data_IF_188262087543
#
_entry.id   IF_188262087543
#
_cell.length_a   1.000
_cell.length_b   1.000
_cell.length_c   1.000
_cell.angle_alpha   90.00
_cell.angle_beta   90.00
_cell.angle_gamma   90.00
#
_symmetry.space_group_name_H-M   'P 1'
#
loop_
_entity.id
_entity.type
_entity.pdbx_description
1 polymer ?
#
# COMPACT_ATOMS: atom_id res chain seq x y z
N UNK A 1 2.21 48.17 -28.40
CA UNK A 1 1.06 47.98 -28.82
C UNK A 1 0.50 47.59 -27.36
N UNK A 2 0.37 47.64 -26.65
CA UNK A 2 -0.71 48.90 -26.23
C UNK A 2 -2.03 48.10 -25.43
N UNK A 3 -2.15 48.43 -24.21
CA UNK A 3 -3.75 48.14 -23.67
C UNK A 3 -4.12 47.20 -23.70
N UNK A 4 -4.99 46.77 -22.85
CA UNK A 4 -5.83 47.40 -21.88
C UNK A 4 -6.21 46.41 -20.38
N UNK A 5 -6.68 47.31 -19.15
CA UNK A 5 -7.06 47.10 -18.00
C UNK A 5 -8.77 46.34 -17.94
N UNK A 6 -9.08 45.18 -17.57
CA UNK A 6 -10.66 45.29 -17.04
C UNK A 6 -10.79 43.85 -16.93
N UNK A 7 -11.84 43.24 -16.06
CA UNK A 7 -12.68 43.97 -15.04
C UNK A 7 -12.43 42.66 -13.86
N UNK A 8 -12.68 42.31 -12.77
CA UNK A 8 -13.33 41.73 -11.81
C UNK A 8 -14.81 41.89 -11.95
N UNK A 9 -15.89 41.18 -10.98
CA UNK A 9 -16.40 41.32 -10.27
C UNK A 9 -16.02 40.49 -9.17
N UNK A 10 -16.16 41.08 -7.85
CA UNK A 10 -15.75 40.47 -6.48
C UNK A 10 -17.87 39.83 -6.18
N UNK A 11 -17.39 38.92 -5.07
CA UNK A 11 -19.24 38.52 -4.60
C UNK A 11 -19.83 37.83 -5.07
N UNK A 12 -20.12 36.38 -4.24
CA UNK A 12 -20.51 36.41 -3.42
C UNK A 12 -20.05 35.43 -2.08
N UNK A 13 -19.73 35.98 -0.99
CA UNK A 13 -18.83 35.12 0.20
C UNK A 13 -20.29 34.85 0.90
N UNK A 14 -20.17 33.72 1.77
CA UNK A 14 -20.80 33.12 2.84
C UNK A 14 -20.28 31.36 2.83
N UNK A 15 -19.73 31.13 3.47
CA UNK A 15 -19.40 31.52 4.80
C UNK A 15 -18.32 30.47 5.46
N UNK A 16 -17.35 30.59 6.46
CA UNK A 16 -16.19 29.78 7.37
C UNK A 16 -17.36 28.45 8.39
N UNK A 17 -16.29 27.80 8.81
CA UNK A 17 -15.30 28.02 9.48
C UNK A 17 -13.94 26.89 9.22
N UNK A 18 -13.03 27.83 8.79
CA UNK A 18 -11.33 26.99 9.08
C UNK A 18 -11.20 27.76 10.61
N UNK A 19 -10.95 27.04 11.22
CA UNK A 19 -10.15 26.67 12.52
C UNK A 19 -9.63 25.47 13.42
N UNK A 20 -8.69 25.19 13.61
CA UNK A 20 -7.75 24.58 14.42
C UNK A 20 -7.58 23.58 12.87
N UNK A 21 -6.03 23.50 13.16
CA UNK A 21 -5.15 23.40 14.13
C UNK A 21 -3.68 23.89 13.47
N UNK A 22 -3.14 24.98 14.08
CA UNK A 22 -1.94 25.09 14.48
C UNK A 22 -1.61 25.52 15.71
N UNK A 23 -0.72 24.46 16.03
CA UNK A 23 0.46 24.66 17.32
C UNK A 23 0.90 23.66 17.55
N UNK A 24 1.87 22.60 17.15
CA UNK A 24 2.92 21.97 17.49
C UNK A 24 4.30 22.70 16.54
N UNK A 25 4.72 24.06 16.77
CA UNK A 25 6.22 24.15 16.47
C UNK A 25 6.90 23.74 17.74
N UNK A 26 7.59 22.49 17.60
CA UNK A 26 8.70 22.57 18.16
C UNK A 26 9.55 22.38 17.32
N UNK A 27 10.68 23.25 17.44
CA UNK A 27 12.05 23.36 16.96
C UNK A 27 13.08 22.20 17.06
N UNK A 28 13.29 21.43 16.24
CA UNK A 28 14.32 20.44 15.99
C UNK A 28 14.94 20.36 14.97
N UNK A 29 15.95 21.13 14.53
CA UNK A 29 17.21 20.67 13.80
C UNK A 29 16.97 20.39 12.78
N UNK A 30 17.12 21.57 11.46
CA UNK A 30 17.21 21.05 10.39
C UNK A 30 18.27 19.86 9.91
N UNK A 31 18.25 18.86 9.18
CA UNK A 31 18.89 18.73 8.21
C UNK A 31 19.18 17.03 7.94
N UNK A 32 17.44 16.46 8.24
CA UNK A 32 17.65 14.99 8.22
C UNK A 32 16.22 14.14 7.99
N UNK A 33 15.14 15.05 7.63
CA UNK A 33 13.84 14.29 7.45
C UNK A 33 13.03 14.72 6.10
N UNK A 34 14.01 15.67 5.46
CA UNK A 34 13.38 16.25 3.87
C UNK A 34 12.62 15.26 2.94
N UNK A 35 13.85 14.01 3.17
CA UNK A 35 13.26 13.20 1.50
C UNK A 35 12.25 12.02 2.20
N UNK A 36 11.76 12.18 3.52
CA UNK A 36 10.75 11.17 3.97
C UNK A 36 9.09 11.52 3.58
N UNK A 37 9.13 13.27 4.21
CA UNK A 37 8.24 13.71 3.90
C UNK A 37 7.57 14.01 2.39
N UNK A 38 8.37 14.23 1.93
CA UNK A 38 8.30 14.58 0.42
C UNK A 38 8.30 13.48 -0.23
N UNK A 39 8.49 11.78 -0.32
CA UNK A 39 8.40 10.83 -0.87
C UNK A 39 6.98 10.46 -0.39
N UNK A 40 6.44 10.81 0.69
CA UNK A 40 5.05 10.70 1.47
C UNK A 40 3.52 11.66 0.67
N UNK A 41 4.18 13.22 0.53
CA UNK A 41 3.51 13.35 -0.01
C UNK A 41 3.29 13.69 -1.47
N UNK A 42 4.81 13.33 -2.63
CA UNK A 42 4.36 12.97 -4.22
C UNK A 42 3.43 11.41 -4.17
N UNK A 43 3.35 10.27 -3.02
CA UNK A 43 3.27 9.37 -3.61
C UNK A 43 1.52 9.72 -3.26
N UNK A 44 1.03 10.30 -2.07
CA UNK A 44 -0.49 10.75 -1.71
C UNK A 44 -1.13 11.76 -2.90
N UNK A 45 -0.10 12.47 -3.85
CA UNK A 45 -0.46 13.31 -5.03
C UNK A 45 -0.26 12.39 -6.24
N UNK A 46 0.31 11.46 -6.57
CA UNK A 46 0.45 11.01 -7.60
C UNK A 46 -0.59 9.75 -7.92
N UNK A 47 -1.22 9.62 -6.08
CA UNK A 47 -2.76 8.48 -6.30
C UNK A 47 -4.19 9.41 -7.10
N UNK A 48 -4.08 10.73 -6.49
CA UNK A 48 -5.12 11.43 -7.01
C UNK A 48 -4.81 11.95 -8.33
N UNK A 49 -4.05 11.49 -9.50
CA UNK A 49 -3.69 11.76 -10.86
C UNK A 49 -4.25 10.89 -11.70
N UNK A 50 -4.60 9.52 -11.44
CA UNK A 50 -4.97 8.34 -12.39
C UNK A 50 -6.68 8.41 -12.40
N UNK A 51 -7.02 9.30 -11.54
CA UNK A 51 -8.94 9.26 -12.23
C UNK A 51 -9.33 10.45 -12.89
N UNK A 52 -8.69 10.98 -13.75
CA UNK A 52 -8.52 12.13 -14.87
C UNK A 52 -9.36 11.81 -16.29
N UNK A 53 -9.09 10.69 -16.29
CA UNK A 53 -9.45 10.11 -18.41
C UNK A 53 -10.09 8.27 -18.12
N UNK A 54 -11.13 8.58 -17.80
CA UNK A 54 -12.48 7.95 -18.12
C UNK A 54 -13.72 8.29 -17.93
N UNK A 55 -13.94 9.57 -18.07
CA UNK A 55 -15.05 9.97 -18.63
C UNK A 55 -15.64 9.97 -20.04
N UNK A 56 -15.70 9.11 -20.64
CA UNK A 56 -16.11 8.90 -22.05
C UNK A 56 -17.45 8.31 -22.15
N UNK A 57 -18.73 8.54 -22.58
CA UNK A 57 -19.67 8.44 -23.24
C UNK A 57 -20.68 7.77 -21.97
N UNK A 58 -21.46 9.04 -21.01
CA UNK A 58 -22.56 8.03 -20.58
C UNK A 58 -24.16 8.33 -21.45
N UNK A 59 -24.05 7.55 -22.55
CA UNK A 59 -24.75 7.45 -23.78
C UNK A 59 -25.21 6.05 -24.44
N UNK A 60 -25.23 4.75 -23.15
CA UNK A 60 -25.41 3.15 -23.71
C UNK A 60 -26.60 3.54 -22.50
N UNK A 61 -27.37 3.08 -22.86
CA UNK A 61 -28.58 2.66 -21.58
C UNK A 61 -27.72 1.17 -21.21
N UNK A 62 -27.57 1.39 -19.67
CA UNK A 62 -27.04 -0.08 -18.91
C UNK A 62 -28.10 -1.07 -19.52
N UNK A 63 -27.27 -2.13 -19.96
CA UNK A 63 -28.44 -3.35 -20.53
C UNK A 63 -28.88 -3.80 -19.94
N UNK A 64 -27.83 -4.27 -18.31
CA UNK A 64 -29.18 -4.27 -17.06
C UNK A 64 -29.80 -4.05 -16.92
N UNK A 65 -29.91 -2.53 -17.16
CA UNK A 65 -31.59 -1.46 -16.22
C UNK A 65 -32.46 -2.12 -17.30
N UNK A 66 -32.34 -2.13 -18.55
CA UNK A 66 -33.06 -2.58 -19.50
C UNK A 66 -33.78 -4.02 -19.11
N UNK A 67 -33.18 -5.13 -19.07
CA UNK A 67 -33.17 -6.16 -18.34
C UNK A 67 -34.21 -6.48 -17.05
N UNK A 68 -33.73 -5.90 -16.14
CA UNK A 68 -34.31 -5.30 -14.88
C UNK A 68 -35.76 -5.11 -15.04
N UNK A 69 -35.61 -4.20 -16.07
CA UNK A 69 -37.44 -3.32 -16.00
C UNK A 69 -38.39 -4.38 -17.13
N UNK A 70 -37.34 -5.62 -17.97
CA UNK A 70 -38.24 -6.32 -18.69
C UNK A 70 -38.81 -7.28 -17.58
N UNK A 71 -37.62 -7.77 -16.52
CA UNK A 71 -37.66 -8.82 -15.69
C UNK A 71 -38.77 -8.50 -14.56
N UNK A 72 -39.38 -6.83 -14.36
CA UNK A 72 -40.22 -6.55 -13.71
C UNK A 72 -41.61 -7.40 -14.61
N UNK A 73 -41.68 -7.10 -15.87
CA UNK A 73 -42.96 -7.20 -16.25
C UNK A 73 -43.27 -9.17 -17.06
N UNK A 74 -42.21 -9.54 -17.45
CA UNK A 74 -42.01 -10.89 -17.74
C UNK A 74 -42.59 -12.00 -16.74
N UNK A 75 -43.28 -13.19 -17.16
CA UNK A 75 -43.83 -14.19 -16.15
C UNK A 75 -43.34 -15.63 -16.93
N UNK A 76 -43.20 -16.76 -16.17
CA UNK A 76 -42.96 -17.42 -16.44
C UNK A 76 -42.01 -18.08 -17.88
N UNK A 77 -42.57 -18.80 -18.79
CA UNK A 77 -41.77 -18.33 -20.06
C UNK A 77 -41.18 -17.41 -20.64
N UNK A 78 -41.78 -16.35 -20.50
CA UNK A 78 -41.13 -14.91 -21.13
C UNK A 78 -39.96 -14.34 -20.36
N UNK A 79 -39.74 -15.17 -18.34
CA UNK A 79 -38.66 -14.31 -17.88
C UNK A 79 -37.80 -15.97 -17.91
N UNK A 80 -38.15 -16.97 -18.47
CA UNK A 80 -37.13 -18.21 -19.09
C UNK A 80 -36.37 -17.25 -20.14
N UNK A 81 -37.31 -17.11 -21.22
CA UNK A 81 -36.68 -16.34 -22.36
C UNK A 81 -35.60 -14.88 -22.05
N UNK A 82 -35.58 -13.99 -20.80
CA UNK A 82 -35.33 -12.86 -20.78
C UNK A 82 -33.67 -13.40 -20.18
N UNK A 83 -34.06 -14.55 -19.09
CA UNK A 83 -32.58 -15.30 -18.39
C UNK A 83 -31.40 -15.76 -19.78
N UNK A 84 -31.87 -16.43 -20.99
CA UNK A 84 -31.27 -16.50 -21.57
C UNK A 84 -30.53 -15.87 -22.56
N UNK A 85 -31.36 -14.54 -22.76
CA UNK A 85 -30.84 -13.02 -22.94
C UNK A 85 -29.57 -12.34 -22.36
N UNK A 86 -29.91 -12.36 -21.11
CA UNK A 86 -28.89 -12.15 -19.88
C UNK A 86 -27.66 -12.70 -20.01
N UNK A 87 -28.09 -14.06 -20.35
CA UNK A 87 -26.44 -14.96 -19.80
C UNK A 87 -25.57 -14.48 -21.07
N UNK A 88 -26.62 -14.49 -22.26
CA UNK A 88 -25.88 -14.20 -23.51
C UNK A 88 -25.56 -12.95 -23.99
N UNK A 89 -25.91 -11.96 -23.72
CA UNK A 89 -25.44 -10.59 -23.48
C UNK A 89 -24.16 -10.43 -23.04
N UNK A 90 -23.10 -9.69 -23.68
CA UNK A 90 -21.69 -9.38 -23.63
C UNK A 90 -21.69 -8.20 -22.59
N UNK A 91 -20.63 -8.17 -21.80
CA UNK A 91 -21.05 -6.90 -20.65
C UNK A 91 -21.64 -7.05 -19.30
N UNK A 92 -22.46 -8.06 -19.34
CA UNK A 92 -23.31 -8.12 -18.64
C UNK A 92 -23.15 -9.59 -17.48
N UNK A 93 -22.23 -9.18 -16.20
CA UNK A 93 -21.84 -10.14 -15.31
C UNK A 93 -22.02 -10.01 -13.87
N UNK A 94 -23.02 -9.24 -13.71
CA UNK A 94 -23.94 -8.96 -12.58
C UNK A 94 -25.32 -9.47 -12.89
N UNK A 95 -25.62 -10.11 -11.89
CA UNK A 95 -26.97 -11.06 -12.33
C UNK A 95 -27.74 -10.93 -10.47
N UNK A 96 -26.95 -10.57 -9.62
CA UNK A 96 -27.94 -10.48 -8.24
C UNK A 96 -28.66 -9.61 -8.18
N UNK A 97 -29.15 -8.48 -9.16
CA UNK A 97 -30.40 -7.58 -9.13
C UNK A 97 -32.03 -8.25 -9.91
N UNK A 98 -31.11 -9.05 -10.55
CA UNK A 98 -31.94 -9.73 -11.84
C UNK A 98 -32.93 -10.81 -10.68
N UNK A 99 -31.79 -11.70 -10.33
CA UNK A 99 -32.35 -12.38 -9.25
C UNK A 99 -32.93 -12.43 -7.80
N UNK A 100 -33.08 -10.68 -7.79
CA UNK A 100 -33.55 -10.35 -6.45
C UNK A 100 -34.88 -9.90 -6.75
N UNK A 101 -35.52 -9.86 -8.21
CA UNK A 101 -36.59 -9.46 -8.31
C UNK A 101 -37.92 -10.92 -8.43
N UNK A 102 -38.71 -10.22 -8.26
CA UNK A 102 -40.13 -11.06 -7.58
C UNK A 102 -40.10 -12.13 -8.51
N UNK A 103 -40.19 -11.47 -9.85
CA UNK A 103 -40.76 -12.47 -10.78
C UNK A 103 -40.34 -13.43 -11.05
N UNK A 104 -38.89 -13.43 -11.07
CA UNK A 104 -37.71 -14.45 -11.34
C UNK A 104 -37.59 -15.37 -10.10
N UNK A 105 -37.67 -14.86 -8.59
CA UNK A 105 -37.78 -15.34 -7.66
C UNK A 105 -39.26 -16.87 -7.86
N UNK A 106 -40.16 -16.45 -8.55
CA UNK A 106 -41.28 -17.16 -8.49
C UNK A 106 -40.84 -18.23 -9.43
N UNK A 107 -39.93 -18.17 -10.16
CA UNK A 107 -39.43 -19.13 -11.49
C UNK A 107 -38.87 -20.25 -10.33
N UNK A 108 -38.02 -20.49 -9.48
CA UNK A 108 -37.32 -21.26 -8.45
C UNK A 108 -38.64 -22.41 -7.91
N UNK A 109 -39.31 -22.10 -7.79
CA UNK A 109 -40.56 -22.69 -7.45
C UNK A 109 -41.87 -23.45 -8.20
N UNK A 110 -41.41 -23.12 -9.49
CA UNK A 110 -42.60 -23.10 -11.28
C UNK A 110 -41.54 -23.84 -11.67
N UNK A 111 -42.38 -24.87 -12.67
CA UNK A 111 -41.57 -25.84 -13.72
C UNK A 111 -40.49 -25.23 -14.57
N UNK A 112 -40.11 -24.21 -14.25
CA UNK A 112 -39.12 -23.88 -14.50
C UNK A 112 -37.60 -23.51 -13.93
N UNK A 113 -37.91 -24.17 -12.91
CA UNK A 113 -36.86 -24.04 -11.46
C UNK A 113 -35.57 -24.49 -11.92
N UNK A 114 -35.19 -24.93 -13.19
CA UNK A 114 -33.88 -25.21 -13.76
C UNK A 114 -33.47 -24.22 -14.35
N UNK A 115 -33.70 -23.65 -15.08
CA UNK A 115 -33.36 -21.95 -15.32
C UNK A 115 -32.84 -21.05 -14.30
N UNK A 116 -33.77 -20.70 -13.17
CA UNK A 116 -33.31 -20.24 -11.60
C UNK A 116 -32.16 -21.15 -11.17
N UNK A 117 -31.81 -22.14 -11.30
CA UNK A 117 -30.69 -22.45 -10.52
C UNK A 117 -29.58 -22.50 -11.61
N UNK A 118 -29.66 -22.32 -13.05
CA UNK A 118 -28.58 -21.87 -13.98
C UNK A 118 -28.35 -20.68 -13.75
N UNK A 119 -29.70 -19.80 -13.74
CA UNK A 119 -28.88 -18.07 -13.21
C UNK A 119 -27.83 -18.08 -11.96
N UNK A 120 -28.79 -19.05 -10.82
CA UNK A 120 -27.66 -18.50 -9.56
C UNK A 120 -26.46 -19.30 -9.49
N UNK A 121 -26.08 -20.53 -10.30
CA UNK A 121 -24.27 -20.65 -10.70
C UNK A 121 -24.19 -19.58 -11.51
N UNK A 122 -24.79 -18.56 -12.61
CA UNK A 122 -24.13 -17.77 -12.79
C UNK A 122 -23.98 -16.53 -12.30
N UNK A 123 -24.69 -16.25 -11.04
CA UNK A 123 -24.53 -15.03 -9.87
C UNK A 123 -23.33 -15.48 -9.08
N UNK A 124 -23.53 -16.78 -8.70
CA UNK A 124 -22.38 -17.13 -7.56
C UNK A 124 -21.73 -18.51 -7.51
N UNK A 125 -21.77 -19.38 -8.43
CA UNK A 125 -21.23 -20.60 -8.38
C UNK A 125 -19.96 -20.59 -9.74
N UNK A 126 -19.71 -21.75 -9.83
CA UNK A 126 -18.44 -21.37 -10.90
C UNK A 126 -18.65 -22.53 -12.32
N UNK A 127 -17.97 -22.98 -12.99
CA UNK A 127 -17.85 -23.56 -14.26
C UNK A 127 -17.84 -25.39 -13.95
N UNK A 128 -17.12 -25.53 -12.71
CA UNK A 128 -17.23 -26.89 -12.44
C UNK A 128 -18.47 -27.22 -11.65
N UNK A 129 -19.00 -26.53 -10.75
CA UNK A 129 -20.75 -26.67 -10.74
C UNK A 129 -21.09 -26.76 -11.56
N UNK A 130 -21.43 -25.94 -12.69
CA UNK A 130 -22.08 -26.66 -13.70
C UNK A 130 -22.16 -27.74 -14.62
N UNK A 131 -20.49 -28.24 -14.39
CA UNK A 131 -20.23 -29.33 -15.14
C UNK A 131 -20.69 -30.43 -13.93
N UNK A 132 -20.89 -30.36 -12.41
CA UNK A 132 -21.64 -31.56 -11.88
C UNK A 132 -23.28 -31.59 -11.80
N UNK A 133 -23.81 -30.59 -12.19
CA UNK A 133 -25.07 -30.62 -12.53
C UNK A 133 -25.69 -30.69 -13.78
N UNK A 134 -24.65 -30.61 -14.17
CA UNK A 134 -24.98 -30.95 -16.14
C UNK A 134 -26.38 -31.71 -16.34
N UNK A 135 -26.70 -33.03 -15.98
CA UNK A 135 -27.55 -34.12 -15.98
C UNK A 135 -28.68 -33.17 -15.69
N UNK A 136 -29.09 -32.17 -14.54
CA UNK A 136 -29.98 -31.97 -14.00
C UNK A 136 -30.70 -30.12 -15.09
N UNK A 137 -29.18 -29.52 -15.62
CA UNK A 137 -29.91 -28.42 -16.35
C UNK A 137 -29.72 -28.29 -17.47
N UNK A 138 -30.55 -26.97 -18.07
CA UNK A 138 -30.51 -26.68 -19.79
C UNK A 138 -29.06 -27.15 -20.39
N UNK A 139 -28.68 -27.51 -21.94
CA UNK A 139 -27.88 -27.09 -22.25
C UNK A 139 -27.10 -25.68 -22.57
N UNK A 140 -26.36 -24.95 -22.35
CA UNK A 140 -26.11 -23.89 -22.55
C UNK A 140 -25.07 -23.46 -23.83
N UNK A 141 -25.55 -22.67 -24.33
CA UNK A 141 -25.04 -22.47 -25.30
C UNK A 141 -23.38 -21.56 -25.90
N UNK A 142 -22.65 -22.29 -26.55
CA UNK A 142 -20.98 -21.96 -26.57
C UNK A 142 -20.96 -20.28 -25.67
N UNK A 143 -21.50 -19.48 -25.72
CA UNK A 143 -20.90 -18.03 -25.45
C UNK A 143 -21.70 -18.13 -23.96
N UNK A 144 -22.50 -18.80 -23.44
CA UNK A 144 -22.82 -18.57 -21.90
C UNK A 144 -21.62 -19.48 -21.65
N UNK A 145 -21.34 -20.45 -21.98
CA UNK A 145 -20.01 -21.56 -21.44
C UNK A 145 -18.81 -20.47 -21.72
N UNK A 146 -18.30 -19.76 -22.43
CA UNK A 146 -17.49 -19.04 -22.55
C UNK A 146 -17.04 -18.02 -21.07
N UNK A 147 -18.68 -17.17 -20.91
CA UNK A 147 -19.29 -15.96 -20.29
C UNK A 147 -19.19 -16.81 -18.78
N UNK A 148 -19.30 -17.97 -18.33
CA UNK A 148 -19.28 -19.16 -17.08
C UNK A 148 -17.90 -19.22 -16.86
N UNK A 149 -16.85 -19.58 -18.02
CA UNK A 149 -15.37 -20.12 -17.53
C UNK A 149 -14.49 -18.21 -17.20
N UNK A 150 -15.14 -16.95 -17.68
CA UNK A 150 -14.40 -16.22 -17.50
C UNK A 150 -14.93 -15.50 -15.83
N UNK A 151 -16.07 -15.77 -15.71
CA UNK A 151 -16.61 -15.30 -14.12
C UNK A 151 -15.74 -16.48 -13.25
N UNK A 152 -15.70 -18.02 -13.74
CA UNK A 152 -14.82 -18.39 -12.72
C UNK A 152 -13.42 -18.10 -12.76
N UNK A 153 -12.73 -17.63 -14.13
CA UNK A 153 -11.28 -16.50 -13.88
C UNK A 153 -11.49 -15.67 -12.76
N UNK A 154 -12.47 -14.70 -12.84
CA UNK A 154 -12.62 -13.68 -11.68
C UNK A 154 -13.05 -14.55 -10.32
N UNK A 155 -13.50 -15.33 -10.09
CA UNK A 155 -13.70 -15.43 -8.60
C UNK A 155 -12.58 -16.70 -8.41
N UNK A 156 -11.91 -16.98 -9.05
CA UNK A 156 -10.84 -17.21 -9.01
C UNK A 156 -9.62 -16.59 -8.59
N UNK A 157 -9.42 -15.07 -9.10
CA UNK A 157 -8.79 -13.43 -8.81
C UNK A 157 -9.03 -12.73 -7.01
N UNK A 158 -10.15 -13.58 -7.34
CA UNK A 158 -10.32 -12.80 -5.49
C UNK A 158 -9.88 -13.51 -4.77
N UNK A 159 -9.08 -14.81 -4.60
CA UNK A 159 -8.66 -15.70 -3.76
C UNK A 159 -7.17 -15.75 -4.34
N UNK A 160 -6.53 -15.32 -4.98
CA UNK A 160 -5.31 -15.77 -5.85
C UNK A 160 -4.78 -14.60 -6.81
N UNK A 161 -4.05 -14.52 -6.61
CA UNK A 161 -3.40 -12.96 -7.36
C UNK A 161 -2.38 -13.68 -8.57
N UNK A 162 -1.56 -14.62 -8.14
CA UNK A 162 -1.15 -15.21 -9.42
C UNK A 162 -1.66 -16.55 -9.61
N UNK A 163 -2.31 -17.36 -10.39
CA UNK A 163 -3.06 -18.38 -10.78
C UNK A 163 -2.24 -19.46 -11.74
N UNK A 164 -1.70 -19.92 -11.05
CA UNK A 164 -1.32 -21.39 -11.99
C UNK A 164 -2.04 -21.95 -12.98
N UNK A 165 -1.91 -22.17 -14.39
CA UNK A 165 -2.15 -22.58 -15.41
C UNK A 165 -3.08 -24.23 -15.31
N UNK A 166 -1.98 -24.63 -13.92
CA UNK A 166 -3.08 -26.02 -13.65
C UNK A 166 -4.31 -26.21 -13.04
N UNK A 167 -4.66 -25.27 -12.07
CA UNK A 167 -5.87 -24.76 -11.74
C UNK A 167 -6.94 -23.87 -12.52
N UNK A 168 -6.31 -23.35 -13.38
CA UNK A 168 -7.14 -22.79 -14.43
C UNK A 168 -7.63 -23.73 -15.72
N UNK A 169 -6.83 -24.82 -15.88
CA UNK A 169 -7.35 -25.91 -16.70
C UNK A 169 -8.29 -26.63 -15.68
N UNK A 170 -7.77 -27.39 -15.09
CA UNK A 170 -8.77 -27.97 -13.98
C UNK A 170 -10.34 -27.56 -13.80
N UNK A 171 -10.41 -26.08 -13.21
CA UNK A 171 -10.97 -25.48 -13.11
C UNK A 171 -12.25 -25.24 -14.36
N UNK A 172 -11.80 -25.00 -15.20
CA UNK A 172 -12.37 -24.70 -16.87
C UNK A 172 -12.31 -25.59 -17.61
N UNK A 173 -12.25 -26.94 -17.16
CA UNK A 173 -12.47 -28.37 -17.84
C UNK A 173 -11.66 -28.02 -19.18
N UNK A 174 -10.69 -27.79 -19.36
CA UNK A 174 -9.58 -27.26 -20.63
C UNK A 174 -8.45 -28.88 -20.47
N UNK A 175 -7.95 -28.76 -21.73
CA UNK A 175 -6.90 -29.76 -22.26
C UNK A 175 -6.00 -28.98 -22.44
N UNK A 176 -6.31 -27.83 -22.91
CA UNK A 176 -5.09 -27.59 -24.32
C UNK A 176 -4.80 -26.08 -23.73
N UNK A 177 -3.52 -25.99 -23.68
CA UNK A 177 -2.89 -24.56 -22.85
C UNK A 177 -3.16 -23.75 -23.73
N UNK A 178 -3.56 -23.40 -25.31
CA UNK A 178 -3.55 -22.35 -26.00
C UNK A 178 -5.00 -21.79 -26.09
N UNK A 179 -6.22 -22.79 -25.67
CA UNK A 179 -7.55 -22.67 -25.60
C UNK A 179 -7.60 -21.96 -24.27
N UNK A 180 -7.14 -21.94 -23.41
CA UNK A 180 -6.85 -21.35 -22.45
C UNK A 180 -6.37 -19.98 -22.12
N UNK A 181 -5.55 -19.67 -22.90
CA UNK A 181 -4.94 -18.70 -23.31
C UNK A 181 -5.42 -17.60 -24.26
N UNK A 182 -6.55 -17.87 -25.27
CA UNK A 182 -7.22 -17.71 -26.10
C UNK A 182 -8.51 -17.12 -25.25
N UNK A 183 -8.93 -17.83 -24.48
CA UNK A 183 -10.04 -17.59 -23.42
C UNK A 183 -9.40 -16.46 -22.30
N UNK A 184 -8.63 -16.27 -21.90
CA UNK A 184 -7.64 -15.43 -21.01
C UNK A 184 -7.60 -13.96 -21.85
N UNK A 185 -7.07 -14.37 -22.64
CA UNK A 185 -7.21 -13.23 -24.05
C UNK A 185 -7.95 -11.88 -24.72
N UNK A 186 -9.22 -13.19 -24.61
CA UNK A 186 -10.88 -13.17 -24.73
C UNK A 186 -11.07 -12.24 -23.23
N UNK A 187 -10.98 -12.17 -22.79
CA UNK A 187 -11.90 -11.36 -21.05
C UNK A 187 -10.48 -10.44 -20.82
N UNK A 188 -9.35 -10.31 -21.39
CA UNK A 188 -8.52 -9.33 -21.14
C UNK A 188 -9.23 -8.05 -22.20
N UNK A 189 -9.88 -8.79 -23.50
CA UNK A 189 -10.16 -7.66 -24.30
C UNK A 189 -11.94 -7.07 -23.98
N UNK A 190 -12.38 -7.74 -23.07
CA UNK A 190 -13.78 -7.59 -22.96
C UNK A 190 -13.97 -6.88 -21.23
N UNK A 191 -12.24 -6.43 -20.95
CA UNK A 191 -12.11 -5.40 -19.41
C UNK A 191 -12.70 -6.01 -18.42
N UNK A 192 -13.07 -7.29 -18.45
CA UNK A 192 -13.56 -8.48 -17.44
C UNK A 192 -12.13 -8.36 -16.55
N UNK A 193 -10.68 -8.66 -16.98
CA UNK A 193 -10.03 -8.83 -15.94
C UNK A 193 -8.73 -7.67 -16.91
N UNK A 194 -7.80 -7.93 -15.73
CA UNK A 194 -6.87 -7.10 -15.95
C UNK A 194 -4.92 -7.88 -15.84
N UNK A 195 -4.39 -8.46 -15.99
CA UNK A 195 -3.19 -8.99 -15.86
C UNK A 195 -2.45 -9.09 -17.30
N UNK A 196 -1.26 -10.34 -16.87
CA UNK A 196 -0.13 -10.46 -17.76
C UNK A 196 0.20 -12.16 -17.77
N UNK A 197 0.28 -12.30 -18.69
CA UNK A 197 0.66 -13.98 -19.02
C UNK A 197 2.00 -14.17 -18.92
N UNK A 198 2.48 -14.99 -17.87
CA UNK A 198 3.48 -15.47 -17.48
C UNK A 198 3.88 -17.12 -18.36
N UNK A 199 4.06 -17.06 -19.40
CA UNK A 199 4.31 -18.52 -19.96
C UNK A 199 5.40 -19.34 -19.27
N UNK A 200 6.27 -18.78 -18.82
CA UNK A 200 7.53 -18.84 -18.60
C UNK A 200 7.31 -20.19 -17.16
N UNK A 201 6.61 -19.67 -16.08
CA UNK A 201 6.19 -19.75 -15.01
C UNK A 201 4.70 -20.58 -15.11
N UNK A 202 4.06 -20.66 -16.32
CA UNK A 202 2.66 -21.20 -16.21
C UNK A 202 2.04 -20.43 -15.35
N UNK A 203 2.00 -19.42 -15.54
CA UNK A 203 1.11 -18.65 -14.06
C UNK A 203 0.30 -17.24 -14.88
N UNK A 204 -0.93 -17.00 -14.70
CA UNK A 204 -1.54 -15.89 -15.03
C UNK A 204 -1.48 -15.10 -13.79
N UNK A 205 -0.66 -13.48 -14.01
CA UNK A 205 -0.73 -12.61 -13.00
C UNK A 205 -1.62 -11.53 -12.75
N UNK A 206 -2.67 -11.37 -12.26
CA UNK A 206 -3.95 -10.41 -12.00
C UNK A 206 -3.37 -9.32 -11.72
N UNK A 207 -3.59 -7.71 -11.99
CA UNK A 207 -3.77 -7.14 -11.47
C UNK A 207 -4.78 -6.56 -11.00
N UNK A 208 -6.07 -6.38 -11.51
CA UNK A 208 -7.49 -5.72 -11.48
C UNK A 208 -8.46 -7.28 -11.99
N UNK A 209 -9.75 -7.19 -11.59
CA UNK A 209 -10.52 -7.85 -12.03
C UNK A 209 -11.67 -7.71 -11.36
N UNK A 210 -12.89 -7.39 -12.08
CA UNK A 210 -14.12 -7.10 -11.80
C UNK A 210 -15.09 -7.50 -10.93
N UNK A 211 -15.92 -6.96 -10.32
CA UNK A 211 -16.67 -7.61 -8.60
C UNK A 211 -17.80 -8.54 -9.43
N UNK A 212 -17.96 -9.91 -9.45
CA UNK A 212 -18.76 -10.45 -9.27
C UNK A 212 -19.92 -10.36 -8.14
N UNK A 213 -21.19 -10.65 -8.73
CA UNK A 213 -21.94 -10.83 -7.28
C UNK A 213 -21.93 -11.43 -6.13
N UNK A 214 -21.89 -10.82 -5.17
CA UNK A 214 -21.65 -10.69 -3.67
C UNK A 214 -23.02 -11.43 -3.43
N UNK A 215 -22.72 -13.16 -2.79
CA UNK A 215 -23.44 -13.01 -1.66
C UNK A 215 -24.18 -12.56 -0.55
N UNK A 216 -25.43 -12.52 -0.02
CA UNK A 216 -25.78 -11.67 1.12
C UNK A 216 -25.28 -12.07 2.49
N UNK A 217 -24.68 -13.04 2.51
CA UNK A 217 -23.82 -13.61 3.68
C UNK A 217 -22.35 -13.27 3.94
N UNK A 218 -22.25 -12.73 2.33
CA UNK A 218 -20.44 -12.55 2.35
C UNK A 218 -20.39 -11.14 2.65
N UNK A 219 -20.88 -10.24 2.68
CA UNK A 219 -20.51 -8.70 3.39
C UNK A 219 -20.22 -9.17 4.61
N UNK A 220 -20.13 -9.68 5.48
CA UNK A 220 -19.48 -9.55 6.56
C UNK A 220 -18.22 -9.94 6.72
N UNK A 221 -17.69 -10.84 5.95
CA UNK A 221 -16.70 -11.58 5.45
C UNK A 221 -15.59 -10.58 4.84
N UNK A 222 -16.07 -9.49 3.95
CA UNK A 222 -15.45 -7.83 3.23
C UNK A 222 -15.82 -7.14 4.66
N UNK A 223 -16.66 -7.00 4.87
CA UNK A 223 -16.16 -6.36 6.30
C UNK A 223 -15.18 -6.78 7.22
N UNK A 224 -14.81 -7.41 7.21
CA UNK A 224 -14.31 -8.13 8.51
C UNK A 224 -12.43 -8.45 7.52
N UNK A 225 -12.42 -8.15 6.59
CA UNK A 225 -10.97 -7.96 5.72
C UNK A 225 -10.69 -6.42 5.41
N UNK A 226 -11.48 -6.22 5.13
CA UNK A 226 -11.43 -4.34 5.54
C UNK A 226 -10.83 -3.92 7.32
N UNK A 227 -11.58 -4.49 7.55
CA UNK A 227 -11.18 -4.14 9.07
C UNK A 227 -9.58 -4.60 9.68
N UNK A 228 -9.24 -5.80 8.95
CA UNK A 228 -7.90 -6.81 8.95
C UNK A 228 -7.01 -5.87 8.37
N UNK A 229 -7.28 -5.26 7.49
CA UNK A 229 -6.24 -4.81 6.38
C UNK A 229 -6.24 -2.59 7.35
N UNK A 230 -7.41 -2.23 7.91
CA UNK A 230 -7.41 -1.35 8.37
C UNK A 230 -6.44 -1.20 9.82
N UNK A 231 -6.39 -2.46 10.48
CA UNK A 231 -6.24 -2.71 11.70
C UNK A 231 -4.08 -2.71 11.35
N UNK A 232 -4.19 -3.85 9.85
CA UNK A 232 -2.74 -4.06 9.78
C UNK A 232 -1.98 -2.42 9.47
N UNK A 233 -2.50 -1.53 9.06
CA UNK A 233 -2.11 -0.37 8.61
C UNK A 233 -1.86 0.82 9.84
N UNK A 234 -2.72 0.57 10.88
CA UNK A 234 -2.96 0.94 12.56
C UNK A 234 -1.60 0.62 13.30
N UNK A 235 -1.54 -0.94 12.93
CA UNK A 235 -0.64 -1.70 13.51
C UNK A 235 1.48 -1.32 12.64
N UNK A 236 1.53 -1.07 11.42
CA UNK A 236 2.61 -0.53 10.69
C UNK A 236 2.81 0.77 11.55
N UNK A 237 1.92 2.09 11.78
CA UNK A 237 2.16 3.00 11.81
C UNK A 237 2.20 3.32 13.08
N UNK A 238 1.53 2.52 14.23
CA UNK A 238 2.37 2.60 15.60
C UNK A 238 3.57 2.11 15.55
N UNK A 239 3.71 0.80 14.77
CA UNK A 239 5.83 0.67 15.29
C UNK A 239 5.96 1.45 14.54
N UNK A 240 6.12 2.27 13.82
CA UNK A 240 6.89 3.23 13.19
C UNK A 240 7.02 4.66 14.35
N UNK A 241 5.74 5.16 14.86
CA UNK A 241 5.70 5.84 15.89
C UNK A 241 6.80 5.50 17.19
N UNK A 242 6.77 4.30 17.61
CA UNK A 242 7.61 3.92 18.25
C UNK A 242 9.06 3.26 18.40
N UNK A 243 9.64 3.30 16.61
CA UNK A 243 10.52 3.20 16.42
C UNK A 243 11.21 4.59 16.10
N UNK A 244 10.42 5.74 16.08
CA UNK A 244 10.86 6.93 16.30
C UNK A 244 11.48 7.46 17.69
N UNK A 245 10.21 7.19 18.52
CA UNK A 245 10.45 7.70 20.13
C UNK A 245 11.80 7.27 20.88
N UNK A 246 11.85 5.62 19.87
CA UNK A 246 12.96 5.24 20.23
C UNK A 246 14.55 5.55 19.74
N UNK A 247 14.06 6.00 18.43
CA UNK A 247 15.62 6.50 17.82
C UNK A 247 15.94 7.95 18.79
N UNK A 248 14.55 8.65 18.77
CA UNK A 248 14.60 10.05 19.63
C UNK A 248 15.44 9.98 21.05
N UNK A 249 14.97 8.72 21.56
CA UNK A 249 15.44 8.66 23.17
C UNK A 249 16.91 8.78 23.35
N UNK A 250 17.73 7.50 22.43
CA UNK A 250 19.01 6.91 22.26
C UNK A 250 19.55 8.47 22.10
N UNK A 251 18.91 8.70 21.15
CA UNK A 251 20.13 10.20 20.45
C UNK A 251 19.85 11.72 21.44
N UNK A 252 18.77 11.12 22.49
CA UNK A 252 18.91 12.60 23.66
C UNK A 252 20.03 11.61 24.92
N UNK A 253 19.94 10.23 24.95
CA UNK A 253 20.72 9.70 25.58
C UNK A 253 22.59 9.94 25.27
N UNK A 254 22.13 9.55 24.29
CA UNK A 254 23.45 9.99 23.54
C UNK A 254 24.47 11.49 23.59
N UNK A 255 23.86 12.36 23.36
CA UNK A 255 23.53 13.61 23.54
C UNK A 255 23.91 13.85 25.00
N UNK A 256 23.57 13.58 25.89
CA UNK A 256 23.20 13.89 27.43
C UNK A 256 24.61 13.16 27.93
N UNK A 257 25.38 12.08 27.19
CA UNK A 257 26.59 11.56 27.46
C UNK A 257 27.76 12.32 27.15
N UNK A 258 27.82 12.73 25.69
CA UNK A 258 28.53 13.20 25.22
C UNK A 258 29.08 14.68 26.22
N UNK A 259 27.68 15.73 26.13
CA UNK A 259 27.97 16.24 27.52
C UNK A 259 28.54 16.07 28.57
N UNK A 260 28.20 15.33 29.10
CA UNK A 260 28.69 14.87 30.59
C UNK A 260 30.28 14.57 30.24
N UNK A 261 30.87 13.92 29.28
CA UNK A 261 32.42 13.81 29.29
C UNK A 261 32.70 15.02 28.76
N UNK A 262 32.04 16.25 27.92
CA UNK A 262 32.80 17.58 27.99
C UNK A 262 33.11 17.96 29.17
N UNK A 263 31.70 18.06 29.91
CA UNK A 263 31.90 18.96 31.48
C UNK A 263 33.03 18.37 32.26
N UNK A 264 33.28 16.84 31.83
CA UNK A 264 34.20 16.25 32.86
C UNK A 264 35.88 16.67 32.35
N UNK A 265 35.92 16.83 31.17
CA UNK A 265 37.02 16.99 30.14
C UNK A 265 37.40 18.74 30.57
N UNK A 266 36.44 19.69 30.68
CA UNK A 266 36.13 21.08 31.11
C UNK A 266 36.74 21.32 32.18
N UNK A 267 35.99 20.25 33.49
CA UNK A 267 36.69 20.70 34.81
C UNK A 267 37.82 20.13 34.84
N UNK A 268 38.41 18.91 34.50
CA UNK A 268 39.97 18.55 34.30
C UNK A 268 40.96 19.56 34.19
N UNK A 269 40.65 19.74 33.55
CA UNK A 269 41.09 21.08 32.83
C UNK A 269 41.69 22.35 33.27
N UNK A 270 40.41 22.35 34.01
CA UNK A 270 40.51 23.72 35.31
C UNK A 270 41.29 23.77 36.22
N UNK A 271 41.21 21.85 36.71
CA UNK A 271 41.67 21.82 38.04
C UNK A 271 43.61 21.65 37.79
N UNK A 272 43.58 20.70 36.17
CA UNK A 272 44.92 21.19 35.77
C UNK A 272 45.97 22.75 35.69
N UNK A 273 45.02 23.56 35.31
CA UNK A 273 45.27 24.98 35.30
C UNK A 273 45.49 25.97 36.67
N UNK A 274 44.82 25.44 37.77
CA UNK A 274 45.15 25.80 39.09
C UNK A 274 46.29 25.34 39.88
N UNK A 275 46.43 24.02 39.50
CA UNK A 275 47.47 23.35 40.04
C UNK A 275 48.81 23.58 39.44
N UNK A 276 48.85 23.95 38.26
CA UNK A 276 49.88 24.64 37.49
C UNK A 276 50.29 26.18 37.77
N UNK A 277 49.05 27.09 38.70
CA UNK A 277 49.40 28.43 38.65
C UNK A 277 49.77 28.34 40.79
N UNK A 278 49.07 27.53 41.46
CA UNK A 278 49.56 27.15 42.58
C UNK A 278 50.94 26.32 42.76
N UNK A 279 51.74 25.57 41.87
CA UNK A 279 52.73 25.37 41.68
C UNK A 279 53.84 26.65 41.02
N UNK A 280 53.22 27.74 40.27
CA UNK A 280 54.16 28.80 40.01
C UNK A 280 54.37 29.74 40.99
N UNK A 281 53.17 29.93 41.83
CA UNK A 281 53.37 30.67 43.13
C UNK A 281 54.28 30.39 44.41
N UNK A 282 53.91 28.92 44.56
CA UNK A 282 55.03 28.03 45.69
C UNK A 282 56.42 28.70 45.15
N UNK A 283 57.01 28.50 43.93
CA UNK A 283 57.92 28.38 43.55
C UNK A 283 58.29 30.33 43.48
N UNK A 284 57.52 31.27 43.43
CA UNK A 284 57.75 32.77 44.05
C UNK A 284 58.17 33.03 45.56
N UNK A 285 57.47 31.90 46.42
CA UNK A 285 57.92 32.35 47.58
C UNK A 285 58.68 32.03 48.22
N UNK A 286 59.75 31.02 47.93
CA UNK A 286 60.91 30.17 48.39
C UNK A 286 62.22 30.98 47.53
N UNK A 287 61.83 32.12 46.81
CA UNK A 287 63.26 32.83 46.42
C UNK A 287 62.82 34.22 46.99
N UNK A 288 62.45 34.60 48.60
CA UNK A 288 62.98 35.25 49.08
C UNK A 288 63.75 35.38 50.49
N UNK A 289 64.23 34.30 50.68
CA UNK A 289 64.51 34.06 52.21
C UNK A 289 65.75 32.89 51.95
N UNK A 290 66.89 33.16 50.30
CA UNK A 290 68.17 32.77 51.22
C UNK A 290 69.47 33.85 50.82
N UNK A 291 70.00 33.71 50.99
CA UNK A 291 71.15 34.90 51.13
C UNK A 291 72.53 34.32 49.63
N UNK A 292 72.93 35.31 49.18
CA UNK A 292 74.24 35.55 49.55
C UNK A 292 75.20 34.36 49.48
N UNK A 293 76.00 34.45 47.70
CA UNK A 293 77.90 33.97 47.85
C UNK A 293 77.53 32.93 47.11
N UNK A 294 78.33 32.25 45.80
CA UNK A 294 79.69 31.56 45.39
C UNK A 294 79.08 31.33 44.10
N UNK A 295 79.96 31.52 43.75
CA UNK A 295 80.34 31.10 42.14
C UNK A 295 80.89 29.66 41.56
N UNK A 296 80.52 29.16 40.44
CA UNK A 296 81.37 28.29 39.24
C UNK A 296 79.82 27.94 38.31
N UNK A 297 80.82 27.87 37.29
CA UNK A 297 81.02 26.82 36.41
C UNK A 297 79.53 25.74 35.79
N UNK A 298 78.94 25.43 34.70
CA UNK A 298 79.20 24.21 33.97
C UNK A 298 77.58 23.35 34.17
N UNK A 299 77.23 22.69 33.79
CA UNK A 299 77.51 22.10 32.29
C UNK A 299 75.90 21.55 31.42
N UNK A 300 75.85 21.73 30.52
CA UNK A 300 74.83 20.91 29.05
C UNK A 300 73.87 20.22 29.94
N UNK A 301 72.92 19.98 29.63
CA UNK A 301 71.84 18.84 29.09
C UNK A 301 70.40 18.84 28.86
N UNK A 302 70.04 19.25 27.70
CA UNK A 302 68.80 19.66 27.20
C UNK A 302 68.21 17.99 27.03
N UNK A 303 66.92 17.70 27.67
CA UNK A 303 66.25 16.87 27.04
C UNK A 303 64.99 17.33 26.73
N UNK A 304 64.29 16.90 25.45
CA UNK A 304 62.98 17.53 25.09
C UNK A 304 61.84 16.66 25.24
N UNK A 305 60.28 17.51 25.06
CA UNK A 305 59.58 17.26 25.79
C UNK A 305 58.73 16.32 24.48
N UNK A 306 58.87 14.61 24.59
CA UNK A 306 57.78 14.42 23.45
C UNK A 306 56.72 14.46 23.18
N UNK A 307 55.97 15.34 23.10
CA UNK A 307 54.27 15.31 22.41
C UNK A 307 53.88 14.06 21.50
N UNK A 308 52.84 13.17 21.85
CA UNK A 308 52.96 12.11 20.94
C UNK A 308 51.49 12.54 20.71
N UNK A 309 51.57 12.75 19.58
CA UNK A 309 50.40 12.95 18.39
C UNK A 309 49.22 11.71 18.26
N UNK A 310 48.39 11.33 18.03
CA UNK A 310 47.28 11.28 17.56
C UNK A 310 47.51 10.99 15.97
N UNK A 311 47.59 9.76 14.93
CA UNK A 311 46.60 9.28 13.75
C UNK A 311 46.91 8.33 13.41
N UNK A 312 45.74 7.36 13.56
CA UNK A 312 45.41 6.74 12.23
C UNK A 312 46.39 5.42 11.62
N UNK A 313 45.12 4.72 11.12
CA UNK A 313 45.85 3.09 10.86
C UNK A 313 45.13 1.98 11.08
N UNK A 314 43.74 1.74 10.25
CA UNK A 314 43.37 0.72 10.13
C UNK A 314 43.54 -0.60 9.63
N UNK A 315 43.45 -1.42 9.78
CA UNK A 315 42.91 -3.08 8.88
C UNK A 315 43.37 -3.69 9.89
N UNK A 316 42.29 -5.08 10.00
CA UNK A 316 42.14 -6.19 10.02
C UNK A 316 42.19 -6.98 11.18
N UNK A 317 41.42 -7.33 11.83
CA UNK A 317 41.09 -8.23 12.68
C UNK A 317 39.81 -9.34 12.96
N UNK A 318 39.05 -9.85 11.94
CA UNK A 318 38.25 -10.73 12.58
C UNK A 318 38.20 -12.19 11.31
N UNK A 319 39.16 -12.76 11.62
CA UNK A 319 38.86 -14.22 10.96
C UNK A 319 38.44 -15.39 11.87
N UNK A 320 36.99 -15.67 11.63
CA UNK A 320 36.27 -16.76 12.10
C UNK A 320 36.74 -17.95 11.61
N UNK A 321 36.82 -19.01 12.26
CA UNK A 321 36.58 -20.52 11.95
C UNK A 321 35.39 -20.99 12.64
#
# INVERSE_FOLDING_TARGET
MSRFFRSLPKSVLAAAPLASVSAVSVLISERSIAPIVIVISINMSCEMQIDKEKERSVGGSNPLEQFVILAKSARGAAAVELVKQVLEAPGVHVFAELLDTDSIKELANGPHSVYYELLRIFAYGTYREYMQLKDRLPEITPGMKKKLQHLTIVSLATKMKCIPYSVLLQELDMKNVRDLEDLIIEAIYSDIIHGKLDQRNSQLELDYAIGRDVQPGDLAKISATLQAWCDACEAVLVCVESQIVKANAEKNKSLKHKESIEQEVANIKKTLKSQTQDSDEAMNTDMREQSGHGSHQTDKSKKGFRVKNLRSGSAKFWQKS
#
